data_IF_207123511355
#
_entry.id   IF_207123511355
#
_cell.length_a   1.000
_cell.length_b   1.000
_cell.length_c   1.000
_cell.angle_alpha   90.00
_cell.angle_beta   90.00
_cell.angle_gamma   90.00
#
_symmetry.space_group_name_H-M   'P 1'
#
loop_
_entity.id
_entity.type
_entity.pdbx_description
1 polymer ?
#
# COMPACT_ATOMS: atom_id res chain seq x y z
N UNK A 1 9.65 30.53 11.46
CA UNK A 1 10.37 30.10 12.79
C UNK A 1 10.33 28.11 12.74
N UNK A 2 11.58 28.16 12.59
CA UNK A 2 11.79 26.35 12.03
C UNK A 2 10.78 25.84 13.78
N UNK A 3 9.88 24.93 13.84
CA UNK A 3 9.51 24.09 15.13
C UNK A 3 10.78 23.14 15.09
N UNK A 4 11.53 22.95 16.47
CA UNK A 4 12.12 22.14 16.91
C UNK A 4 11.29 20.90 17.01
N UNK A 5 11.50 20.03 16.31
CA UNK A 5 10.76 18.09 16.66
C UNK A 5 11.78 17.68 17.48
N UNK A 6 12.20 17.89 18.79
CA UNK A 6 12.68 17.31 19.84
C UNK A 6 12.73 15.73 19.56
N UNK A 7 13.88 15.23 19.80
CA UNK A 7 14.39 13.96 19.84
C UNK A 7 14.00 13.49 21.33
N UNK A 8 12.68 12.59 21.39
CA UNK A 8 11.84 12.24 22.78
C UNK A 8 13.14 10.90 23.06
N UNK A 9 13.77 10.86 23.82
CA UNK A 9 14.14 9.56 24.23
C UNK A 9 13.33 8.79 25.20
N UNK A 10 13.57 7.18 24.72
CA UNK A 10 12.91 6.26 24.92
C UNK A 10 12.52 5.38 26.17
N UNK A 11 12.30 6.84 27.11
CA UNK A 11 12.39 6.43 28.51
C UNK A 11 10.93 6.62 29.11
N UNK A 12 10.17 7.80 28.49
CA UNK A 12 8.36 8.28 29.30
C UNK A 12 7.29 8.51 28.25
N UNK A 13 7.50 7.93 27.14
CA UNK A 13 5.72 7.52 26.53
C UNK A 13 4.79 6.16 26.46
N UNK A 14 4.73 5.95 27.72
CA UNK A 14 3.50 4.92 27.99
C UNK A 14 2.26 5.53 27.86
N UNK A 15 2.31 6.74 26.70
CA UNK A 15 1.18 6.91 25.92
C UNK A 15 0.53 6.42 24.85
N UNK A 16 -0.09 5.68 25.73
CA UNK A 16 -1.22 4.49 25.07
C UNK A 16 -1.85 5.23 23.22
N UNK A 17 -0.82 4.49 22.49
CA UNK A 17 -1.10 4.98 21.10
C UNK A 17 -2.91 4.33 21.14
N UNK A 18 -3.68 4.81 21.05
CA UNK A 18 -5.46 4.67 20.71
C UNK A 18 -5.11 3.79 19.20
N UNK A 19 -5.43 2.81 19.12
CA UNK A 19 -5.96 2.21 17.32
C UNK A 19 -6.54 2.99 16.27
N UNK A 20 -5.70 3.57 15.36
CA UNK A 20 -6.50 4.33 14.75
C UNK A 20 -7.66 3.70 13.08
N UNK A 21 -8.45 4.26 13.23
CA UNK A 21 -9.17 4.18 12.10
C UNK A 21 -8.76 5.04 10.47
N UNK A 22 -7.94 4.31 9.62
CA UNK A 22 -7.70 4.99 8.14
C UNK A 22 -8.85 4.29 7.51
N UNK A 23 -9.17 5.27 6.50
CA UNK A 23 -10.32 4.95 5.50
C UNK A 23 -8.87 5.97 4.09
N UNK A 24 -9.18 4.69 3.15
CA UNK A 24 -8.57 4.99 1.84
C UNK A 24 -10.02 4.85 0.90
N UNK A 25 -10.01 5.91 0.03
CA UNK A 25 -11.41 6.08 -0.75
C UNK A 25 -10.85 6.84 -2.30
N UNK A 26 -11.88 7.18 -2.87
CA UNK A 26 -11.14 8.31 -4.30
C UNK A 26 -11.52 7.17 -5.38
N UNK A 27 -11.53 8.04 -6.11
CA UNK A 27 -11.48 7.13 -7.51
C UNK A 27 -10.51 6.67 -7.90
N UNK A 28 -9.12 7.35 -8.03
CA UNK A 28 -7.61 7.07 -7.98
C UNK A 28 -7.30 5.44 -7.47
N UNK A 29 -6.12 4.92 -8.20
CA UNK A 29 -6.07 3.44 -7.82
C UNK A 29 -5.12 3.78 -6.40
N UNK A 30 -4.79 2.40 -5.92
CA UNK A 30 -3.99 2.39 -4.65
C UNK A 30 -4.63 2.51 -3.51
N UNK A 31 -6.18 2.26 -3.06
CA UNK A 31 -6.57 1.80 -2.03
C UNK A 31 -6.56 0.41 -1.29
N UNK A 32 -7.09 -0.40 -2.28
CA UNK A 32 -6.97 -1.97 -1.72
C UNK A 32 -5.31 -2.61 -1.61
N UNK A 33 -4.42 -1.58 -2.38
CA UNK A 33 -3.04 -1.99 -2.34
C UNK A 33 -2.59 -1.00 -1.19
N UNK A 34 -2.58 -0.20 -0.71
CA UNK A 34 -2.65 0.56 0.62
C UNK A 34 -2.88 -0.12 2.03
N UNK A 35 -3.70 -1.08 1.65
CA UNK A 35 -4.48 -1.94 2.50
C UNK A 35 -3.28 -3.24 2.84
N UNK A 36 -3.30 -3.98 1.29
CA UNK A 36 -2.02 -5.02 1.73
C UNK A 36 -1.07 -4.60 1.88
N UNK A 37 0.01 -3.32 1.81
CA UNK A 37 0.99 -3.02 2.12
C UNK A 37 1.15 -2.54 4.13
N UNK A 38 0.08 -2.22 4.42
CA UNK A 38 -0.49 -2.56 5.89
C UNK A 38 0.08 -3.82 6.42
N UNK A 39 -0.86 -4.47 5.40
CA UNK A 39 -0.71 -6.77 6.02
C UNK A 39 0.34 -6.82 6.00
N UNK A 40 1.20 -6.44 4.75
CA UNK A 40 2.45 -6.88 4.91
C UNK A 40 3.30 -6.48 5.91
N UNK A 41 3.02 -5.37 6.44
CA UNK A 41 4.02 -4.59 7.05
C UNK A 41 3.79 -5.03 9.00
N UNK A 42 2.45 -5.40 8.90
CA UNK A 42 2.25 -5.99 10.33
C UNK A 42 2.46 -7.37 10.34
N UNK A 43 2.50 -8.21 9.29
CA UNK A 43 2.85 -9.67 9.28
C UNK A 43 4.27 -9.81 9.35
N UNK A 44 5.30 -8.80 8.83
CA UNK A 44 6.62 -8.33 8.88
C UNK A 44 6.98 -7.42 10.49
N UNK A 45 6.19 -7.27 11.14
CA UNK A 45 6.54 -7.01 12.32
C UNK A 45 6.10 -8.39 13.30
N UNK A 46 5.22 -8.98 12.82
CA UNK A 46 5.63 -10.64 13.58
C UNK A 46 6.27 -11.08 13.78
N UNK A 47 6.88 -11.81 12.66
CA UNK A 47 7.91 -12.02 12.74
C UNK A 47 9.31 -11.18 13.29
N UNK A 48 9.83 -10.22 13.05
CA UNK A 48 10.31 -9.76 13.38
C UNK A 48 10.73 -9.58 15.09
N UNK A 49 9.80 -9.40 16.03
CA UNK A 49 9.08 -9.04 17.14
C UNK A 49 8.95 -10.50 18.07
N UNK A 50 8.74 -11.87 17.26
CA UNK A 50 7.81 -12.77 17.79
C UNK A 50 6.64 -12.25 18.50
N UNK A 51 6.01 -10.94 18.13
CA UNK A 51 4.73 -10.40 19.26
C UNK A 51 3.39 -11.30 18.39
N UNK A 52 2.39 -11.31 19.58
CA UNK A 52 0.88 -11.26 18.45
C UNK A 52 0.39 -10.43 17.84
N UNK A 53 1.10 -9.87 16.82
CA UNK A 53 0.47 -9.34 15.48
C UNK A 53 -0.78 -10.16 14.94
N UNK A 54 -1.49 -10.17 15.14
CA UNK A 54 -2.67 -10.60 13.82
C UNK A 54 -3.32 -9.99 13.19
N UNK A 55 -3.35 -10.48 11.89
CA UNK A 55 -4.05 -9.68 10.91
C UNK A 55 -5.02 -10.10 10.71
N UNK A 56 -6.27 -9.66 10.87
CA UNK A 56 -7.45 -10.14 9.68
C UNK A 56 -7.51 -9.76 8.51
N UNK A 57 -7.55 -10.04 7.53
CA UNK A 57 -8.00 -9.46 5.77
C UNK A 57 -9.32 -9.68 5.38
N UNK A 58 -9.84 -8.97 5.47
CA UNK A 58 -11.95 -9.36 5.32
C UNK A 58 -11.80 -8.58 3.93
N UNK A 59 -12.51 -8.93 3.04
CA UNK A 59 -12.50 -8.93 2.02
C UNK A 59 -13.89 -8.75 1.21
N UNK A 60 -14.46 -7.54 1.37
CA UNK A 60 -16.74 -7.67 0.64
C UNK A 60 -16.13 -7.94 -0.45
N UNK A 61 -16.84 -7.68 -1.13
CA UNK A 61 -17.74 -7.87 -2.56
C UNK A 61 -16.32 -8.91 -3.64
N UNK A 62 -16.01 -9.66 -2.76
CA UNK A 62 -14.66 -10.47 -3.80
C UNK A 62 -14.92 -11.51 -3.26
N UNK A 63 -16.20 -12.26 -3.11
CA UNK A 63 -16.06 -13.95 -3.44
C UNK A 63 -15.80 -14.70 -4.09
N UNK A 64 -16.07 -16.08 -3.44
CA UNK A 64 -15.36 -17.08 -4.16
C UNK A 64 -15.34 -17.46 -5.88
N UNK A 65 -14.55 -18.09 -6.48
CA UNK A 65 -14.98 -18.02 -8.07
C UNK A 65 -13.66 -17.25 -8.59
N UNK A 66 -13.19 -16.02 -8.05
CA UNK A 66 -12.39 -15.02 -8.54
C UNK A 66 -11.13 -15.27 -7.85
N UNK A 67 -9.81 -15.48 -8.77
CA UNK A 67 -8.36 -15.01 -7.97
C UNK A 67 -8.20 -13.83 -7.96
N UNK A 68 -7.40 -13.80 -6.70
CA UNK A 68 -6.64 -12.17 -7.08
C UNK A 68 -5.18 -12.58 -6.67
N UNK A 69 -4.81 -12.01 -7.26
CA UNK A 69 -3.27 -12.18 -7.53
C UNK A 69 -2.16 -11.87 -6.22
N UNK A 70 -2.98 -11.05 -5.20
CA UNK A 70 -2.32 -11.42 -3.83
C UNK A 70 -2.43 -12.46 -3.16
N UNK A 71 -3.32 -13.52 -3.60
CA UNK A 71 -3.92 -14.60 -2.89
C UNK A 71 -2.88 -15.60 -2.66
N UNK A 72 -1.85 -15.85 -3.45
CA UNK A 72 -1.14 -16.80 -3.60
C UNK A 72 0.05 -16.32 -2.57
N UNK A 73 0.36 -15.34 -2.40
CA UNK A 73 1.72 -14.76 -1.69
C UNK A 73 0.91 -14.52 -0.71
N UNK A 74 -0.40 -13.93 -0.02
CA UNK A 74 -0.87 -13.88 1.84
C UNK A 74 -0.67 -15.67 1.75
N UNK A 75 -1.37 -16.47 1.40
CA UNK A 75 -1.13 -18.18 1.64
C UNK A 75 0.13 -18.42 1.97
N UNK A 76 1.14 -18.17 1.15
CA UNK A 76 2.63 -18.49 1.49
C UNK A 76 3.16 -17.77 3.09
N UNK A 77 2.69 -16.90 2.93
CA UNK A 77 2.98 -16.18 4.40
C UNK A 77 2.54 -17.23 5.54
N UNK A 78 1.23 -17.34 5.04
CA UNK A 78 -0.43 -18.04 6.31
C UNK A 78 0.74 -19.62 6.44
N UNK A 79 1.07 -20.10 5.14
CA UNK A 79 1.53 -21.61 5.54
C UNK A 79 3.30 -21.02 6.25
N UNK A 80 3.86 -20.13 6.46
CA UNK A 80 4.85 -20.27 7.02
C UNK A 80 4.93 -19.48 8.70
N UNK A 81 3.69 -18.57 8.58
CA UNK A 81 3.12 -18.03 10.19
C UNK A 81 1.79 -18.08 10.17
N UNK A 82 1.22 -19.09 10.33
CA UNK A 82 -0.53 -19.17 10.44
C UNK A 82 -1.09 -18.25 11.54
N UNK A 83 -0.25 -18.19 12.27
CA UNK A 83 -0.87 -17.28 13.80
C UNK A 83 -1.17 -15.82 13.15
N UNK A 84 -0.26 -15.47 12.29
CA UNK A 84 -0.46 -13.89 11.88
C UNK A 84 -1.24 -13.57 11.15
N UNK A 85 -1.90 -14.39 10.21
CA UNK A 85 -2.62 -13.64 8.87
C UNK A 85 -4.11 -15.00 9.05
N UNK A 86 -5.23 -14.26 9.28
CA UNK A 86 -6.46 -14.66 8.25
C UNK A 86 -7.09 -13.36 7.31
N UNK A 87 -7.50 -14.46 6.48
CA UNK A 87 -8.10 -13.56 5.08
C UNK A 87 -9.55 -14.56 4.66
N UNK A 88 -10.70 -13.37 4.90
CA UNK A 88 -12.15 -14.12 4.36
C UNK A 88 -12.72 -13.17 3.29
N UNK A 89 -12.95 -13.39 2.61
CA UNK A 89 -13.82 -13.17 1.11
C UNK A 89 -15.54 -13.03 1.03
N UNK A 90 -16.59 -12.06 1.07
CA UNK A 90 -17.86 -12.18 0.93
C UNK A 90 -18.44 -11.47 -0.23
N UNK A 91 -18.80 -11.89 -0.54
CA UNK A 91 -20.14 -11.68 -2.00
C UNK A 91 -20.03 -12.52 -3.05
N UNK A 92 -20.62 -11.86 -4.37
CA UNK A 92 -20.06 -12.83 -5.46
C UNK A 92 -18.87 -12.56 -6.58
N UNK A 93 -18.55 -13.69 -7.11
CA UNK A 93 -17.01 -13.40 -8.02
C UNK A 93 -17.65 -12.28 -8.97
N UNK A 94 -18.91 -11.66 -9.31
CA UNK A 94 -18.58 -10.67 -10.69
C UNK A 94 -19.31 -9.22 -9.73
N UNK A 95 -18.94 -8.33 -10.83
CA UNK A 95 -19.12 -7.33 -10.48
C UNK A 95 -20.62 -6.72 -10.88
N UNK A 96 -21.52 -5.79 -9.46
CA UNK A 96 -22.66 -5.43 -9.96
C UNK A 96 -23.01 -3.65 -9.70
N UNK A 97 -24.18 -3.23 -10.01
CA UNK A 97 -24.18 -1.86 -10.27
C UNK A 97 -25.33 -2.34 -8.99
N UNK A 98 -25.66 -1.12 -8.32
CA UNK A 98 -26.78 -0.90 -7.30
C UNK A 98 -28.07 -1.02 -7.86
N UNK A 99 -28.84 -1.48 -9.00
CA UNK A 99 -29.66 -1.61 -9.28
C UNK A 99 -29.89 -3.47 -9.33
N UNK A 100 -28.49 -3.68 -9.39
CA UNK A 100 -28.41 -5.24 -9.71
C UNK A 100 -28.21 -6.14 -8.46
N UNK A 101 -28.06 -5.51 -7.52
CA UNK A 101 -28.30 -5.59 -6.05
C UNK A 101 -28.99 -6.66 -5.10
N UNK A 102 -28.50 -7.64 -4.83
CA UNK A 102 -29.95 -8.70 -4.34
C UNK A 102 -29.83 -9.09 -3.15
N UNK A 103 -31.13 -9.97 -2.50
CA UNK A 103 -31.10 -10.55 -1.07
C UNK A 103 -29.73 -10.89 -1.20
N UNK A 104 -28.87 -12.02 -2.09
CA UNK A 104 -27.60 -12.41 -1.23
C UNK A 104 -26.60 -11.86 -0.98
N UNK A 105 -26.40 -10.43 -2.02
CA UNK A 105 -25.32 -9.94 -1.52
C UNK A 105 -25.55 -9.12 -0.37
N UNK A 106 -26.79 -8.75 0.34
CA UNK A 106 -27.09 -8.56 1.77
C UNK A 106 -26.58 -9.28 2.58
N UNK A 107 -27.19 -10.28 2.06
CA UNK A 107 -26.68 -11.54 3.38
C UNK A 107 -25.26 -11.92 3.03
N UNK A 108 -24.37 -12.03 2.40
CA UNK A 108 -22.91 -11.90 2.40
C UNK A 108 -22.10 -10.82 2.66
N UNK A 109 -22.65 -9.30 2.61
CA UNK A 109 -22.45 -7.99 3.49
C UNK A 109 -22.48 -8.45 4.89
N UNK A 110 -23.10 -8.75 5.40
CA UNK A 110 -23.99 -9.33 6.68
C UNK A 110 -22.90 -10.07 7.37
N UNK A 111 -23.08 -11.36 6.64
CA UNK A 111 -21.67 -12.21 7.20
C UNK A 111 -20.13 -11.87 7.20
N UNK A 112 -19.89 -11.01 6.28
CA UNK A 112 -18.65 -10.24 6.37
C UNK A 112 -18.39 -9.46 8.02
N UNK A 113 -19.79 -8.24 7.89
CA UNK A 113 -19.87 -7.60 8.69
C UNK A 113 -19.94 -8.47 10.48
N UNK A 114 -20.14 -9.25 10.33
CA UNK A 114 -20.45 -10.12 11.65
C UNK A 114 -19.40 -11.05 11.98
N UNK A 115 -18.71 -10.94 10.98
CA UNK A 115 -17.14 -11.47 11.32
C UNK A 115 -16.21 -10.32 11.67
N UNK A 116 -16.38 -9.60 11.04
CA UNK A 116 -15.59 -8.03 10.97
C UNK A 116 -15.71 -7.89 13.05
N UNK A 117 -17.33 -7.94 12.89
CA UNK A 117 -17.51 -7.21 14.69
C UNK A 117 -17.21 -8.42 15.32
N UNK A 118 -17.07 -9.22 15.62
CA UNK A 118 -16.36 -10.71 16.49
C UNK A 118 -14.95 -10.28 16.32
N UNK A 119 -14.61 -10.08 14.93
CA UNK A 119 -12.73 -9.94 15.25
C UNK A 119 -12.66 -8.71 15.75
N UNK A 120 -13.37 -7.44 15.93
CA UNK A 120 -12.78 -6.39 16.55
C UNK A 120 -13.58 -6.56 18.43
N UNK A 121 -14.35 -7.11 18.88
CA UNK A 121 -14.96 -7.39 19.85
C UNK A 121 -13.99 -8.29 20.85
N UNK A 122 -13.52 -9.31 19.56
CA UNK A 122 -12.27 -10.34 20.68
C UNK A 122 -11.00 -9.76 20.79
N UNK A 123 -10.64 -8.46 19.96
CA UNK A 123 -8.94 -7.99 20.79
C UNK A 123 -7.95 -8.94 20.26
N UNK A 124 -8.31 -10.21 19.56
CA UNK A 124 -7.38 -10.89 18.81
C UNK A 124 -6.55 -10.32 17.68
N UNK A 125 -7.14 -9.15 17.42
CA UNK A 125 -6.46 -8.41 16.01
C UNK A 125 -5.67 -7.47 16.48
N UNK A 126 -4.36 -7.40 15.77
CA UNK A 126 -3.64 -6.17 15.84
C UNK A 126 -4.39 -5.10 14.97
N UNK A 127 -4.53 -5.28 13.77
CA UNK A 127 -5.03 -5.02 12.41
C UNK A 127 -6.39 -5.48 11.88
N UNK A 128 -7.46 -4.65 11.51
CA UNK A 128 -8.62 -5.44 10.66
C UNK A 128 -8.63 -4.63 9.78
N UNK A 129 -8.20 -5.23 8.67
CA UNK A 129 -8.64 -4.50 6.92
C UNK A 129 -10.13 -4.93 6.63
N UNK A 130 -10.97 -4.40 6.20
CA UNK A 130 -12.28 -4.17 5.47
C UNK A 130 -12.11 -3.47 4.65
N UNK A 131 -12.07 -4.10 3.19
CA UNK A 131 -11.20 -4.02 2.04
C UNK A 131 -12.58 -3.91 1.42
N UNK A 132 -12.98 -2.65 0.35
CA UNK A 132 -13.79 -2.88 -0.30
C UNK A 132 -15.63 -2.39 0.66
N UNK A 133 -15.38 -2.12 2.31
CA UNK A 133 -16.66 -2.40 2.56
C UNK A 133 -17.31 -0.48 2.58
N UNK A 134 -16.55 0.72 1.90
CA UNK A 134 -16.85 1.51 1.56
C UNK A 134 -18.16 1.62 0.32
N UNK A 135 -18.07 0.93 -0.59
CA UNK A 135 -19.19 0.78 -1.82
C UNK A 135 -19.55 -0.43 -0.92
N UNK A 136 -19.97 -1.37 -0.40
CA UNK A 136 -20.78 -1.80 0.24
C UNK A 136 -22.20 -1.23 1.40
N UNK A 137 -21.41 0.30 2.09
CA UNK A 137 -22.06 1.52 2.36
C UNK A 137 -22.78 1.95 1.87
N UNK A 138 -22.28 2.40 0.72
CA UNK A 138 -22.66 3.30 -0.12
C UNK A 138 -23.60 2.60 -1.32
N UNK A 139 -23.83 1.03 -1.58
CA UNK A 139 -24.68 0.65 -2.02
C UNK A 139 -25.77 0.35 -1.36
N UNK A 140 -25.85 0.59 0.41
CA UNK A 140 -26.76 0.24 1.54
C UNK A 140 -26.97 -0.81 2.01
N UNK A 141 -26.39 -1.51 1.75
CA UNK A 141 -25.96 -3.31 1.95
C UNK A 141 -25.93 -3.71 3.54
N UNK A 142 -25.10 -2.28 4.45
CA UNK A 142 -24.98 -2.69 5.72
C UNK A 142 -25.73 -1.39 6.48
N UNK A 143 -26.00 -1.35 7.51
CA UNK A 143 -26.92 -0.08 8.38
C UNK A 143 -24.99 0.87 8.53
N UNK A 144 -24.96 1.64 8.25
CA UNK A 144 -24.26 2.76 8.17
C UNK A 144 -23.97 3.14 10.19
N UNK A 145 -25.38 3.04 10.72
CA UNK A 145 -25.11 3.15 12.16
C UNK A 145 -24.56 2.48 13.19
N UNK A 146 -25.00 1.06 13.39
CA UNK A 146 -24.31 -0.14 13.25
C UNK A 146 -22.37 -0.40 12.95
N UNK A 147 -22.52 0.47 11.80
CA UNK A 147 -20.94 0.31 11.36
C UNK A 147 -20.08 1.13 12.32
N UNK A 148 -20.56 2.69 12.09
CA UNK A 148 -19.77 3.45 12.73
C UNK A 148 -20.30 3.25 14.60
N UNK A 149 -21.27 2.77 15.06
CA UNK A 149 -20.98 2.60 16.18
C UNK A 149 -20.25 1.38 16.50
N UNK A 150 -19.47 0.65 15.96
CA UNK A 150 -18.63 -0.74 16.33
C UNK A 150 -17.34 -0.06 16.06
N UNK A 151 -16.59 0.48 14.73
CA UNK A 151 -16.05 1.63 14.62
C UNK A 151 -15.63 2.12 15.81
N UNK A 152 -16.07 2.62 16.17
CA UNK A 152 -16.13 4.44 17.29
C UNK A 152 -15.44 3.41 18.60
N UNK A 153 -16.33 2.10 18.74
CA UNK A 153 -16.10 1.26 20.14
C UNK A 153 -15.00 0.40 19.98
N UNK A 154 -13.91 0.41 18.67
CA UNK A 154 -12.39 -0.36 18.69
C UNK A 154 -11.82 -0.62 19.95
N UNK A 155 -10.97 -2.22 19.98
CA UNK A 155 -10.29 -1.61 21.16
C UNK A 155 -8.91 -0.88 20.85
N UNK A 156 -8.72 -0.39 22.37
CA UNK A 156 -7.39 0.41 22.24
C UNK A 156 -6.35 -0.33 21.86
N UNK A 157 -5.48 -0.05 21.03
CA UNK A 157 -4.58 -0.28 19.75
C UNK A 157 -4.74 -0.90 18.94
N UNK A 158 -5.80 -1.65 18.65
CA UNK A 158 -6.07 -1.56 17.42
C UNK A 158 -6.52 -0.55 16.08
N UNK A 159 -5.17 -1.26 14.87
CA UNK A 159 -5.88 -0.55 13.75
C UNK A 159 -6.95 -0.62 13.11
N UNK A 160 -7.65 -0.12 12.50
CA UNK A 160 -8.56 -0.42 11.67
C UNK A 160 -8.30 0.08 10.09
N UNK A 161 -8.18 -0.27 9.02
CA UNK A 161 -8.02 -0.20 7.62
C UNK A 161 -9.72 -0.64 6.77
N UNK A 162 -10.33 0.60 6.24
CA UNK A 162 -11.23 0.95 5.67
C UNK A 162 -10.75 1.12 4.57
N UNK A 163 -11.06 0.63 3.03
CA UNK A 163 -11.01 0.85 1.92
C UNK A 163 -12.72 0.70 0.70
N UNK A 164 -11.88 1.50 -0.10
CA UNK A 164 -13.17 1.80 -1.59
C UNK A 164 -13.63 2.82 -1.50
N UNK A 165 -14.41 3.29 -2.96
CA UNK A 165 -15.21 4.03 -3.26
C UNK A 165 -15.94 5.25 -1.99
N UNK A 166 -16.84 5.74 -2.68
CA UNK A 166 -17.73 7.15 -1.77
C UNK A 166 -17.77 6.85 -0.46
N UNK A 167 -16.61 6.89 0.38
CA UNK A 167 -16.59 6.85 1.80
C UNK A 167 -17.58 8.02 2.37
N UNK A 168 -18.54 6.88 2.89
CA UNK A 168 -20.15 7.44 3.81
C UNK A 168 -19.49 8.80 5.05
N UNK A 169 -19.84 9.98 4.82
CA UNK A 169 -19.97 11.32 5.85
C UNK A 169 -19.66 10.68 7.38
N UNK A 170 -20.76 9.74 7.78
CA UNK A 170 -20.56 9.63 8.97
C UNK A 170 -19.19 8.90 9.37
N UNK A 171 -19.37 7.92 8.57
CA UNK A 171 -17.10 7.31 8.70
C UNK A 171 -16.24 8.12 8.22
N UNK A 172 -16.34 8.89 7.59
CA UNK A 172 -15.11 9.66 7.67
C UNK A 172 -15.10 10.70 8.99
N UNK A 173 -16.08 11.21 9.34
CA UNK A 173 -15.91 12.08 10.87
C UNK A 173 -14.98 11.39 12.00
N UNK A 174 -15.70 9.93 11.67
CA UNK A 174 -14.59 9.00 12.73
C UNK A 174 -13.77 8.87 12.57
N UNK A 175 -12.97 9.18 11.65
CA UNK A 175 -11.71 8.24 11.17
C UNK A 175 -10.52 9.41 11.65
N UNK A 176 -9.85 8.51 11.80
CA UNK A 176 -8.14 9.18 12.47
C UNK A 176 -6.99 9.75 11.38
N UNK A 177 -7.09 9.27 10.10
CA UNK A 177 -6.69 8.97 8.90
C UNK A 177 -7.66 9.19 7.41
N UNK A 178 -7.75 10.18 6.87
CA UNK A 178 -8.73 9.69 5.55
C UNK A 178 -7.41 10.49 4.32
N UNK A 179 -7.09 9.76 3.32
CA UNK A 179 -6.70 9.76 2.43
C UNK A 179 -7.58 9.20 1.15
N UNK A 180 -7.71 10.47 0.35
CA UNK A 180 -8.10 10.80 -0.86
C UNK A 180 -7.27 9.85 -2.18
N UNK A 181 -7.79 8.89 -3.00
CA UNK A 181 -6.92 8.99 -3.78
C UNK A 181 -7.71 9.07 -4.87
N UNK A 182 -7.00 10.66 -5.75
CA UNK A 182 -7.79 11.25 -6.53
C UNK A 182 -7.11 10.48 -7.52
N UNK A 183 -7.65 10.36 -9.20
CA UNK A 183 -7.15 10.00 -9.98
C UNK A 183 -6.67 11.22 -10.89
N UNK A 184 -5.71 11.17 -11.41
CA UNK A 184 -5.13 12.74 -12.45
C UNK A 184 -4.96 12.15 -14.06
N UNK A 185 -4.21 10.85 -13.62
CA UNK A 185 -4.69 9.74 -15.08
C UNK A 185 -4.74 8.64 -14.88
N UNK A 186 -5.93 8.15 -15.27
CA UNK A 186 -6.29 6.53 -15.47
C UNK A 186 -6.47 6.20 -17.12
N UNK A 187 -5.77 5.26 -17.64
CA UNK A 187 -6.14 5.13 -19.05
C UNK A 187 -6.58 3.75 -19.30
N UNK A 188 -7.65 3.80 -19.81
CA UNK A 188 -8.62 2.37 -20.23
C UNK A 188 -7.47 1.52 -20.66
N UNK A 189 -7.40 0.21 -20.17
CA UNK A 189 -6.40 -0.52 -21.23
C UNK A 189 -7.50 -1.25 -22.50
N UNK A 190 -8.95 -0.74 -22.57
CA UNK A 190 -9.32 -1.04 -24.23
C UNK A 190 -8.79 0.29 -24.91
N UNK A 191 -8.45 1.85 -24.65
CA UNK A 191 -8.23 3.28 -25.29
C UNK A 191 -7.26 2.93 -25.63
N UNK A 192 -6.98 2.31 -27.07
CA UNK A 192 -5.47 2.05 -27.49
C UNK A 192 -5.10 3.36 -28.04
N UNK A 193 -5.95 4.48 -28.08
CA UNK A 193 -5.99 5.61 -28.97
C UNK A 193 -4.79 6.38 -28.10
N UNK A 194 -4.43 6.63 -26.81
CA UNK A 194 -3.80 7.53 -25.99
C UNK A 194 -2.25 7.38 -25.54
N UNK A 195 -1.53 5.79 -26.10
CA UNK A 195 -0.66 5.81 -25.39
C UNK A 195 0.35 4.63 -26.68
N UNK A 196 1.62 5.10 -26.11
CA UNK A 196 2.80 4.75 -26.94
C UNK A 196 2.68 2.74 -26.79
N UNK A 197 2.01 2.79 -25.68
CA UNK A 197 2.40 1.58 -24.89
C UNK A 197 0.87 0.81 -24.34
N UNK A 198 0.50 0.17 -25.23
CA UNK A 198 -0.49 -0.92 -24.42
C UNK A 198 0.04 -1.33 -23.84
N UNK A 199 -1.16 -1.69 -22.30
CA UNK A 199 -0.89 -2.63 -21.27
C UNK A 199 -0.31 -3.97 -21.81
N UNK A 200 0.68 -4.86 -20.94
CA UNK A 200 0.32 -4.94 -19.63
C UNK A 200 1.98 -4.51 -19.15
N UNK A 201 2.57 -3.77 -19.47
CA UNK A 201 3.48 -2.99 -18.74
C UNK A 201 3.16 -1.65 -18.30
N UNK A 202 2.73 -1.04 -17.94
CA UNK A 202 2.02 0.61 -17.56
C UNK A 202 3.45 0.76 -16.71
N UNK A 203 3.41 2.31 -16.29
CA UNK A 203 3.98 2.93 -15.51
C UNK A 203 2.99 3.88 -14.57
N UNK A 204 3.00 3.22 -13.28
CA UNK A 204 2.28 4.00 -12.17
C UNK A 204 3.02 5.33 -11.66
N UNK A 205 2.46 5.80 -11.14
CA UNK A 205 2.54 6.81 -10.18
C UNK A 205 1.74 7.43 -8.89
N UNK A 206 2.46 7.00 -8.02
CA UNK A 206 1.67 7.86 -6.60
C UNK A 206 2.24 8.58 -5.83
N UNK A 207 1.76 9.86 -5.77
CA UNK A 207 2.00 10.94 -5.20
C UNK A 207 1.36 11.95 -3.81
N UNK A 208 1.39 12.99 -3.79
CA UNK A 208 0.86 13.99 -2.44
C UNK A 208 0.97 13.99 -1.47
N UNK A 209 0.50 14.47 -1.07
CA UNK A 209 1.15 14.65 0.97
C UNK A 209 0.17 13.43 1.54
N UNK A 210 -1.20 13.10 1.13
CA UNK A 210 -1.47 11.92 1.61
C UNK A 210 -0.54 10.75 1.77
N UNK A 211 -0.93 9.76 3.24
CA UNK A 211 -0.80 8.30 3.63
C UNK A 211 -1.20 7.39 2.31
N UNK A 212 -0.40 6.53 2.44
CA UNK A 212 -0.48 5.44 1.10
C UNK A 212 0.21 4.86 -0.01
N UNK A 213 1.58 6.52 -0.63
CA UNK A 213 2.14 5.56 -1.32
C UNK A 213 2.83 5.03 -1.49
N UNK A 214 4.00 4.83 -0.77
CA UNK A 214 4.85 3.32 -0.12
C UNK A 214 4.04 2.54 0.06
N UNK A 215 2.88 2.76 1.12
CA UNK A 215 2.03 1.57 1.07
C UNK A 215 1.24 0.93 -0.18
N UNK A 216 0.83 1.16 -1.06
CA UNK A 216 -0.03 0.75 -2.17
C UNK A 216 1.60 0.28 -3.17
N UNK A 217 2.74 0.58 -3.26
CA UNK A 217 3.76 -0.01 -4.12
C UNK A 217 4.11 -1.28 -3.37
N UNK A 218 4.07 -1.52 -2.31
CA UNK A 218 4.25 -2.69 -1.24
C UNK A 218 3.08 -3.18 -1.80
N UNK A 219 2.19 -3.18 -1.82
CA UNK A 219 0.62 -3.99 -1.87
C UNK A 219 1.09 -4.41 -3.66
N UNK A 220 1.42 -3.63 -4.33
CA UNK A 220 1.61 -4.01 -5.33
C UNK A 220 2.61 -5.10 -5.67
N UNK A 221 3.82 -4.80 -4.81
CA UNK A 221 4.91 -5.87 -5.18
C UNK A 221 4.16 -6.76 -4.28
N UNK A 222 2.94 -7.39 -3.44
CA UNK A 222 2.54 -8.40 -2.95
C UNK A 222 1.93 -9.09 -3.85
N UNK A 223 1.20 -8.22 -4.38
CA UNK A 223 -0.01 -8.54 -6.11
C UNK A 223 1.50 -9.19 -7.07
N UNK A 224 1.96 -8.85 -7.07
CA UNK A 224 3.47 -9.16 -8.45
C UNK A 224 3.97 -10.48 -7.99
N UNK A 225 4.38 -10.85 -7.15
CA UNK A 225 4.80 -11.92 -5.89
C UNK A 225 4.05 -13.06 -6.51
N UNK A 226 2.65 -12.92 -5.54
CA UNK A 226 1.68 -13.81 -6.05
C UNK A 226 1.39 -14.02 -7.26
N UNK A 227 1.20 -13.22 -8.11
CA UNK A 227 1.43 -13.29 -9.88
C UNK A 227 2.48 -14.49 -10.25
N UNK A 228 3.86 -14.35 -9.50
CA UNK A 228 4.48 -15.12 -10.02
C UNK A 228 4.61 -16.39 -9.02
N UNK A 229 4.35 -16.54 -7.87
CA UNK A 229 3.62 -17.88 -7.59
C UNK A 229 2.40 -18.95 -8.14
N UNK A 230 2.11 -18.38 -8.53
CA UNK A 230 0.07 -18.80 -8.72
C UNK A 230 -0.05 -18.72 -10.45
N UNK A 231 0.80 -18.01 -11.26
CA UNK A 231 0.45 -17.88 -12.61
C UNK A 231 1.85 -18.11 -13.78
N UNK A 232 2.63 -16.96 -13.28
CA UNK A 232 3.98 -16.74 -14.60
C UNK A 232 5.17 -16.97 -13.67
N UNK A 233 5.80 -18.09 -13.33
CA UNK A 233 7.35 -18.24 -12.31
C UNK A 233 8.36 -17.17 -12.98
N UNK A 234 8.21 -16.78 -14.16
CA UNK A 234 8.80 -15.66 -14.58
C UNK A 234 8.98 -14.37 -14.22
N UNK A 235 7.77 -14.38 -13.61
CA UNK A 235 7.27 -12.73 -12.90
C UNK A 235 7.93 -12.74 -12.07
N UNK A 236 9.20 -11.90 -12.03
CA UNK A 236 10.26 -11.57 -11.02
C UNK A 236 9.99 -10.09 -10.53
N UNK A 237 10.11 -9.70 -9.54
CA UNK A 237 9.77 -8.52 -8.65
C UNK A 237 10.68 -7.76 -8.21
N UNK A 238 11.28 -6.63 -8.56
CA UNK A 238 12.44 -5.44 -7.93
C UNK A 238 11.73 -4.52 -6.92
N UNK A 239 11.74 -4.42 -5.95
CA UNK A 239 11.59 -3.39 -4.97
C UNK A 239 12.91 -3.03 -4.44
N UNK A 240 12.85 -1.53 -5.20
CA UNK A 240 13.92 -0.90 -4.50
C UNK A 240 13.40 0.61 -3.99
N UNK A 241 13.81 0.83 -3.15
CA UNK A 241 13.48 1.73 -1.69
C UNK A 241 14.83 3.08 -1.69
N UNK A 242 14.82 4.27 -2.24
CA UNK A 242 15.59 5.57 -1.65
C UNK A 242 15.22 6.18 -0.13
N UNK A 243 16.23 6.37 0.13
CA UNK A 243 15.73 7.51 1.33
C UNK A 243 15.61 6.07 2.87
N UNK A 244 15.88 5.60 2.30
CA UNK A 244 15.63 4.12 3.97
C UNK A 244 16.54 3.43 4.11
N UNK A 245 17.99 4.26 4.42
CA UNK A 245 18.83 3.26 4.52
C UNK A 245 19.28 2.93 6.13
N UNK A 246 18.16 3.01 6.96
CA UNK A 246 17.90 2.41 8.29
C UNK A 246 17.50 0.90 8.59
N UNK A 247 17.99 0.80 9.75
CA UNK A 247 17.40 -0.60 9.93
C UNK A 247 15.59 -0.13 10.93
N UNK A 248 14.51 -0.96 10.65
CA UNK A 248 13.17 -1.02 11.52
C UNK A 248 12.20 -0.99 10.32
N UNK A 249 12.56 -1.19 9.33
CA UNK A 249 11.04 -1.53 8.16
C UNK A 249 10.94 -2.32 8.33
N UNK A 250 8.95 -2.45 8.79
CA UNK A 250 9.07 -4.13 8.86
C UNK A 250 8.35 -5.25 7.69
N UNK A 251 8.10 -4.55 6.80
CA UNK A 251 7.45 -5.04 6.01
C UNK A 251 9.01 -6.00 5.03
N UNK A 252 10.34 -5.62 5.42
CA UNK A 252 11.62 -6.09 5.28
C UNK A 252 11.23 -7.62 5.47
N UNK A 253 11.05 -8.32 6.61
CA UNK A 253 10.83 -9.34 7.53
C UNK A 253 9.71 -10.28 6.67
N UNK A 254 8.49 -9.78 6.13
CA UNK A 254 8.02 -10.35 5.43
C UNK A 254 8.08 -10.67 3.92
N UNK A 255 8.74 -9.73 3.10
CA UNK A 255 9.57 -9.77 2.00
C UNK A 255 10.85 -11.08 1.72
N UNK A 256 11.76 -11.16 3.27
CA UNK A 256 12.89 -11.86 3.53
C UNK A 256 11.95 -13.64 3.97
N UNK A 257 10.62 -13.69 4.54
CA UNK A 257 10.59 -15.12 4.40
C UNK A 257 10.01 -15.42 2.92
N UNK A 258 8.92 -14.41 2.19
CA UNK A 258 8.52 -14.76 0.42
C UNK A 258 9.71 -15.07 -0.34
N UNK A 259 10.92 -14.37 0.31
CA UNK A 259 12.19 -14.99 -0.92
C UNK A 259 12.86 -15.96 -0.12
N UNK A 260 12.78 -16.54 0.99
CA UNK A 260 13.10 -17.57 1.38
C UNK A 260 12.49 -18.90 0.83
N UNK A 261 10.82 -18.80 0.50
CA UNK A 261 10.27 -19.68 0.07
C UNK A 261 10.24 -19.59 -1.59
N UNK A 262 10.33 -18.41 -1.96
CA UNK A 262 10.88 -18.10 -3.44
C UNK A 262 11.55 -17.27 -3.77
N UNK A 263 12.98 -17.69 -4.05
CA UNK A 263 13.86 -16.95 -4.01
C UNK A 263 14.30 -16.15 -5.59
N UNK A 264 13.72 -17.07 -6.29
CA UNK A 264 13.76 -16.57 -7.43
C UNK A 264 12.89 -14.81 -8.00
N UNK A 265 11.70 -15.27 -7.05
CA UNK A 265 10.93 -14.18 -7.81
C UNK A 265 11.30 -12.48 -7.23
N UNK A 266 11.81 -12.31 -5.89
CA UNK A 266 11.78 -10.56 -5.55
C UNK A 266 12.96 -10.75 -5.09
N UNK A 267 13.16 -9.59 -5.74
CA UNK A 267 14.89 -9.00 -5.00
C UNK A 267 14.21 -7.77 -4.09
N UNK A 268 14.62 -7.66 -3.27
CA UNK A 268 14.61 -6.13 -2.56
C UNK A 268 15.70 -5.49 -2.08
N UNK A 269 15.83 -3.96 -2.09
CA UNK A 269 17.01 -3.17 -1.79
C UNK A 269 16.67 -2.03 -1.17
N UNK A 270 17.82 -1.18 -0.39
CA UNK A 270 17.64 -0.19 0.41
C UNK A 270 18.42 0.74 0.29
N UNK A 271 18.71 2.15 0.10
CA UNK A 271 19.32 2.99 -0.17
C UNK A 271 19.04 4.33 0.32
N UNK A 272 20.11 4.69 0.49
CA UNK A 272 20.21 6.01 1.85
C UNK A 272 20.76 5.99 2.93
N UNK A 273 21.06 6.86 4.01
CA UNK A 273 21.23 6.53 5.10
C UNK A 273 20.12 6.90 5.72
N UNK A 274 20.55 6.33 7.48
CA UNK A 274 19.57 6.33 8.28
C UNK A 274 19.24 7.48 8.90
N UNK A 275 18.81 8.38 8.29
CA UNK A 275 18.36 10.26 8.87
C UNK A 275 17.53 10.70 7.64
N UNK A 276 17.02 11.41 8.33
CA UNK A 276 15.92 12.20 7.16
C UNK A 276 16.75 13.30 6.14
N UNK A 277 17.01 13.17 4.47
CA UNK A 277 17.05 14.34 3.91
C UNK A 277 16.74 15.09 3.66
N UNK A 278 16.78 16.56 4.26
CA UNK A 278 16.58 17.74 4.09
C UNK A 278 16.92 18.44 2.78
N UNK A 279 16.30 19.19 1.88
CA UNK A 279 16.83 20.32 0.85
C UNK A 279 17.60 21.41 1.17
N UNK A 280 18.57 21.46 1.14
CA UNK A 280 20.03 21.77 1.39
C UNK A 280 20.84 21.26 2.66
N UNK A 281 20.47 19.92 3.32
CA UNK A 281 21.35 19.36 3.76
C UNK A 281 21.38 18.36 3.43
N UNK A 282 21.68 18.13 1.57
CA UNK A 282 22.22 16.60 1.32
C UNK A 282 23.88 16.63 1.55
N UNK A 283 24.46 15.52 2.02
CA UNK A 283 25.54 14.83 2.20
C UNK A 283 26.39 14.69 0.74
N UNK A 284 27.62 14.17 0.68
CA UNK A 284 27.87 13.51 -0.46
C UNK A 284 27.37 11.90 -0.41
N UNK A 285 27.04 11.45 0.58
CA UNK A 285 26.73 10.01 0.60
C UNK A 285 25.53 10.12 0.42
N UNK A 286 24.94 11.32 0.26
CA UNK A 286 23.50 10.84 -0.34
C UNK A 286 23.17 10.50 -1.56
N UNK A 287 24.23 11.24 -2.69
CA UNK A 287 24.34 11.20 -4.28
C UNK A 287 24.82 10.09 -4.04
N UNK A 288 25.69 8.95 -3.40
CA UNK A 288 26.10 8.09 -3.91
C UNK A 288 25.31 7.00 -4.07
N UNK A 289 24.85 7.24 -2.84
CA UNK A 289 23.47 5.96 -2.51
C UNK A 289 22.33 6.25 -3.59
N UNK A 290 22.09 7.43 -3.81
CA UNK A 290 21.10 7.47 -4.91
C UNK A 290 21.49 7.22 -5.89
N UNK A 291 22.52 7.17 -6.81
CA UNK A 291 23.28 6.89 -8.31
C UNK A 291 23.36 5.65 -7.95
N UNK A 292 24.18 4.53 -7.26
CA UNK A 292 24.19 3.45 -7.05
C UNK A 292 22.82 2.58 -7.29
N UNK A 293 21.77 3.22 -6.46
CA UNK A 293 20.15 2.62 -6.55
C UNK A 293 19.82 2.62 -7.87
N UNK A 294 19.82 3.98 -8.49
CA UNK A 294 19.47 4.01 -9.51
C UNK A 294 20.28 3.30 -11.17
N UNK A 295 21.79 3.07 -10.98
CA UNK A 295 21.91 2.37 -11.66
C UNK A 295 21.41 0.72 -11.30
N UNK A 296 21.40 0.43 -10.32
CA UNK A 296 20.67 -1.07 -10.17
C UNK A 296 19.13 -0.90 -10.82
N UNK A 297 18.41 0.22 -10.70
CA UNK A 297 17.30 0.57 -11.12
C UNK A 297 17.05 0.17 -13.12
N UNK A 298 18.05 1.42 -13.35
CA UNK A 298 18.03 1.51 -14.67
C UNK A 298 18.37 0.07 -15.77
N UNK A 299 19.28 -1.14 -14.91
CA UNK A 299 20.12 -1.94 -15.31
C UNK A 299 18.73 -2.98 -15.07
N UNK A 300 17.90 -3.15 -14.33
CA UNK A 300 16.76 -4.05 -14.01
C UNK A 300 16.05 -3.62 -14.67
N UNK A 301 15.15 -2.53 -14.92
CA UNK A 301 14.05 -2.03 -16.23
C UNK A 301 15.28 -2.47 -17.28
N UNK A 302 16.31 -2.26 -18.04
CA UNK A 302 16.44 -2.61 -19.10
C UNK A 302 16.48 -4.22 -19.63
N UNK A 303 16.86 -4.62 -18.47
CA UNK A 303 17.23 -6.15 -18.87
C UNK A 303 16.01 -7.06 -19.07
N UNK A 304 14.85 -6.66 -18.87
CA UNK A 304 13.62 -7.44 -19.22
C UNK A 304 13.26 -8.27 -17.77
N UNK A 305 14.21 -8.82 -17.66
CA UNK A 305 14.29 -10.03 -16.67
C UNK A 305 12.67 -9.81 -15.13
N UNK A 306 12.63 -8.60 -14.94
CA UNK A 306 11.30 -7.92 -14.33
C UNK A 306 10.41 -7.84 -14.88
N UNK A 307 9.41 -8.15 -14.55
CA UNK A 307 8.02 -7.97 -14.89
C UNK A 307 7.65 -6.39 -14.02
N UNK A 308 8.03 -6.49 -12.59
CA UNK A 308 7.26 -5.50 -11.99
C UNK A 308 8.76 -4.49 -11.35
N UNK A 309 8.77 -3.57 -11.41
CA UNK A 309 9.75 -2.76 -10.83
C UNK A 309 9.87 -1.67 -9.78
N UNK A 310 9.37 -1.93 -8.85
CA UNK A 310 9.11 -0.85 -7.66
C UNK A 310 10.05 0.44 -7.16
N UNK A 311 9.96 1.80 -7.77
CA UNK A 311 10.88 2.24 -7.56
C UNK A 311 10.47 3.59 -6.34
N UNK A 312 10.62 3.01 -5.21
CA UNK A 312 9.46 3.84 -3.92
C UNK A 312 10.93 5.16 -3.46
N UNK A 313 10.26 6.28 -2.86
CA UNK A 313 10.79 7.18 -3.01
C UNK A 313 11.75 7.99 -3.99
N UNK A 314 11.44 7.61 -5.32
CA UNK A 314 12.16 8.31 -6.50
C UNK A 314 11.64 9.67 -6.58
N UNK A 315 10.18 9.96 -6.27
CA UNK A 315 10.04 11.04 -6.40
C UNK A 315 11.20 12.21 -5.73
N UNK A 316 10.89 12.11 -4.50
CA UNK A 316 11.63 13.13 -3.41
C UNK A 316 13.04 12.93 -4.17
N UNK A 317 13.85 11.81 -4.23
CA UNK A 317 15.02 11.99 -4.65
C UNK A 317 15.72 12.63 -5.93
N UNK A 318 14.79 12.95 -6.77
CA UNK A 318 14.83 13.45 -7.83
C UNK A 318 14.15 15.04 -7.41
N UNK A 319 13.05 15.50 -6.48
CA UNK A 319 13.07 16.71 -5.76
C UNK A 319 13.71 17.37 -5.09
N UNK A 320 14.88 16.44 -4.59
CA UNK A 320 15.82 16.80 -3.71
C UNK A 320 17.18 17.04 -4.32
N UNK A 321 16.89 17.22 -5.71
CA UNK A 321 17.98 17.21 -6.73
C UNK A 321 19.18 15.99 -6.72
N UNK A 322 19.18 14.58 -5.98
CA UNK A 322 20.08 13.84 -5.76
C UNK A 322 20.17 12.96 -7.15
N UNK A 323 19.49 13.45 -8.07
CA UNK A 323 19.06 12.39 -9.45
C UNK A 323 18.96 13.37 -10.42
N UNK A 324 19.81 13.36 -11.65
CA UNK A 324 18.95 13.70 -12.80
C UNK A 324 17.96 13.09 -13.17
N UNK A 325 16.95 14.28 -13.81
CA UNK A 325 15.67 13.61 -14.42
C UNK A 325 15.86 12.55 -15.61
N UNK A 326 16.63 13.27 -17.00
CA UNK A 326 16.80 13.12 -17.86
C UNK A 326 17.27 11.61 -18.12
N UNK A 327 17.67 10.51 -17.86
CA UNK A 327 18.50 9.12 -17.51
C UNK A 327 17.37 8.60 -17.00
N UNK A 328 16.67 8.73 -16.17
CA UNK A 328 15.15 8.45 -15.50
C UNK A 328 14.40 8.07 -17.36
N UNK A 329 13.60 9.40 -17.69
CA UNK A 329 13.18 9.22 -18.50
C UNK A 329 13.28 8.57 -19.88
N UNK A 330 14.63 8.64 -19.82
CA UNK A 330 15.05 7.20 -21.04
C UNK A 330 15.45 6.18 -20.94
N UNK A 331 15.21 6.15 -19.78
CA UNK A 331 15.21 4.26 -19.11
C UNK A 331 13.80 4.36 -19.30
N UNK A 332 12.46 5.05 -18.72
CA UNK A 332 11.16 4.68 -19.25
C UNK A 332 10.60 4.26 -20.24
N UNK A 333 10.84 5.29 -21.18
CA UNK A 333 10.66 5.29 -22.57
C UNK A 333 11.13 4.10 -23.48
N UNK A 334 12.47 3.06 -23.08
CA UNK A 334 13.17 2.67 -23.24
C UNK A 334 13.02 0.83 -22.64
N UNK A 335 12.09 0.75 -22.26
CA UNK A 335 11.91 0.04 -20.93
C UNK A 335 10.91 -0.83 -22.27
N UNK A 336 11.37 -2.58 -21.46
CA UNK A 336 10.61 -3.54 -22.36
C UNK A 336 9.17 -3.50 -22.14
N UNK A 337 8.16 -3.80 -23.28
CA UNK A 337 6.78 -3.19 -23.24
C UNK A 337 5.89 -4.36 -22.15
N UNK A 338 6.45 -5.22 -21.49
CA UNK A 338 5.94 -5.98 -20.29
C UNK A 338 6.13 -5.90 -19.19
N UNK A 339 7.11 -4.62 -18.90
CA UNK A 339 7.95 -4.46 -17.57
C UNK A 339 6.58 -3.39 -17.00
N UNK A 340 5.76 -3.68 -16.09
CA UNK A 340 5.02 -2.64 -15.14
C UNK A 340 6.45 -1.55 -14.34
N UNK A 341 6.21 -0.58 -14.36
CA UNK A 341 6.83 0.48 -12.82
C UNK A 341 6.25 1.54 -12.04
N UNK A 342 6.48 1.22 -10.90
CA UNK A 342 5.86 2.00 -10.13
C UNK A 342 6.74 3.01 -9.55
N UNK A 343 6.17 4.13 -9.60
CA UNK A 343 7.36 5.27 -8.88
C UNK A 343 6.36 5.79 -7.53
N UNK A 344 7.21 6.22 -6.68
CA UNK A 344 6.35 6.76 -5.33
C UNK A 344 7.01 7.82 -5.06
N UNK A 345 6.38 8.76 -4.01
CA UNK A 345 6.87 9.52 -3.48
C UNK A 345 6.41 10.74 -3.37
N UNK A 346 6.12 11.78 -2.46
CA UNK A 346 6.12 13.52 -2.81
C UNK A 346 6.36 14.34 -4.13
N UNK A 347 6.12 14.91 -4.70
CA UNK A 347 6.67 15.74 -5.34
C UNK A 347 6.02 17.23 -5.48
N UNK A 348 6.84 18.09 -5.13
CA UNK A 348 6.26 19.71 -5.47
C UNK A 348 6.22 19.99 -6.97
N UNK A 349 7.16 19.35 -7.92
CA UNK A 349 7.18 19.77 -9.39
C UNK A 349 7.10 18.34 -10.15
N UNK A 350 6.25 18.43 -10.43
CA UNK A 350 6.28 17.01 -11.84
C UNK A 350 7.27 16.82 -12.63
N UNK A 351 8.30 15.87 -12.44
CA UNK A 351 8.92 15.76 -13.76
C UNK A 351 8.59 15.18 -15.19
N UNK A 352 9.39 15.22 -16.36
CA UNK A 352 8.63 14.67 -17.60
C UNK A 352 8.37 13.90 -17.37
N UNK A 353 8.93 12.47 -16.66
CA UNK A 353 8.44 11.54 -16.66
C UNK A 353 6.88 11.06 -15.73
N UNK A 354 6.45 11.84 -15.36
CA UNK A 354 4.81 11.86 -15.66
C UNK A 354 4.30 11.75 -16.67
N UNK A 355 4.22 12.49 -17.54
CA UNK A 355 3.55 12.43 -18.88
C UNK A 355 3.72 10.59 -19.08
N UNK A 356 4.39 10.03 -18.84
CA UNK A 356 4.71 8.74 -19.40
C UNK A 356 3.78 7.78 -18.81
N UNK A 357 3.39 8.46 -17.37
CA UNK A 357 2.55 7.60 -16.60
C UNK A 357 1.03 6.94 -17.46
N UNK A 358 0.78 5.43 -17.24
CA UNK A 358 -0.37 5.21 -17.93
C UNK A 358 -1.69 5.18 -16.38
N UNK A 359 -0.96 5.39 -15.50
CA UNK A 359 -2.14 5.56 -13.67
C UNK A 359 -1.00 6.78 -13.16
N UNK A 360 -1.54 7.63 -12.84
CA UNK A 360 -1.44 8.68 -12.25
C UNK A 360 -2.27 8.96 -11.01
N UNK A 361 -1.90 8.57 -9.36
CA UNK A 361 -2.80 8.65 -8.22
C UNK A 361 -1.92 9.84 -7.36
N UNK A 362 -2.92 11.04 -6.82
CA UNK A 362 -1.95 11.59 -5.58
C UNK A 362 -3.23 11.34 -4.36
N UNK A 363 -2.68 10.62 -3.44
CA UNK A 363 -2.97 10.46 -2.31
C UNK A 363 -3.15 12.04 -1.52
N UNK A 364 -4.21 12.64 -1.61
CA UNK A 364 -5.01 13.59 -0.84
C UNK A 364 -4.83 13.72 0.54
N UNK A 365 -4.00 14.55 1.62
CA UNK A 365 -4.42 14.17 2.69
C UNK A 365 -5.63 15.36 3.33
N UNK A 366 -6.63 14.55 3.52
CA UNK A 366 -8.11 15.21 4.27
C UNK A 366 -8.16 15.47 5.78
N UNK A 367 -7.25 14.04 6.52
CA UNK A 367 -6.94 13.47 7.83
C UNK A 367 -5.97 12.90 7.70
N UNK A 368 -4.87 13.32 9.46
CA UNK A 368 -3.84 12.53 9.40
C UNK A 368 -3.18 12.72 10.89
N UNK A 369 -3.73 11.57 11.69
CA UNK A 369 -3.28 11.81 13.19
C UNK A 369 -2.06 12.36 13.94
N UNK A 370 -0.90 11.98 13.00
CA UNK A 370 0.36 13.05 13.06
C UNK A 370 0.07 14.51 13.45
N UNK A 371 -0.99 15.11 12.78
CA UNK A 371 -1.19 16.73 13.40
C UNK A 371 -1.91 16.67 14.31
N UNK A 372 -2.18 15.74 15.06
CA UNK A 372 -3.20 15.59 16.51
C UNK A 372 -1.95 15.06 17.53
N UNK A 373 -0.05 14.83 16.93
CA UNK A 373 0.61 14.88 17.82
C UNK A 373 1.03 13.02 17.78
N UNK A 374 0.00 12.43 17.13
CA UNK A 374 0.56 10.95 17.48
C UNK A 374 1.12 10.06 16.66
N UNK A 375 2.03 9.66 17.24
CA UNK A 375 3.53 9.45 16.54
C UNK A 375 3.27 8.12 15.33
N UNK A 376 4.00 8.03 14.32
CA UNK A 376 3.82 7.29 13.64
C UNK A 376 4.41 5.42 14.84
N UNK A 377 3.50 4.45 13.84
CA UNK A 377 3.15 3.47 14.35
C UNK A 377 3.89 2.31 13.66
N UNK A 378 5.18 1.60 13.99
CA UNK A 378 5.56 0.63 13.55
C UNK A 378 5.24 -0.62 13.24
N UNK A 379 5.11 -1.25 12.26
CA UNK A 379 3.84 -2.56 11.56
C UNK A 379 2.80 -1.73 10.87
N UNK A 380 2.77 -0.63 10.75
CA UNK A 380 1.60 0.16 9.57
C UNK A 380 2.22 1.29 8.95
N UNK A 381 3.07 2.26 9.68
CA UNK A 381 3.73 3.21 8.93
C UNK A 381 4.98 3.09 7.95
N UNK A 382 5.44 1.85 9.04
CA UNK A 382 7.07 1.83 8.09
C UNK A 382 7.05 -0.04 9.02
#
# INVERSE_FOLDING_TARGET
>A
MPRNIGIVTAADSRERSLGQLHIYDGEGKGKSQAALGVVLRTIGLGICEQRRTRVLLLRFLKGPGRAYDEDAAIEALQQGFPHLIDQVRTGRADYFNADEATKFDQQEAQRGWDIARGAIASALYSVVVLDELNPVLDLGLLDINDVVKTLSARPEGMEIIVTGRAAPQPLIQIADLHSEMRAHRRIDPKDDSLLPFPSPGGIEIYTGEGKGKSTSALGKGLQAIGRGISQDKSHRVLILQWLKGGNGYTEDAAIAALRESYPHLVDHLRSGRDAIVWRGQQEPIDYVEAERAWEIARAAIASGLYKTVILDELNPTVDLELLPVEPIVQALVRKPAETEVIITGRCKNPPAYFDLASVHSEMVCHKHYAEQGVDLKRGVDY
#
